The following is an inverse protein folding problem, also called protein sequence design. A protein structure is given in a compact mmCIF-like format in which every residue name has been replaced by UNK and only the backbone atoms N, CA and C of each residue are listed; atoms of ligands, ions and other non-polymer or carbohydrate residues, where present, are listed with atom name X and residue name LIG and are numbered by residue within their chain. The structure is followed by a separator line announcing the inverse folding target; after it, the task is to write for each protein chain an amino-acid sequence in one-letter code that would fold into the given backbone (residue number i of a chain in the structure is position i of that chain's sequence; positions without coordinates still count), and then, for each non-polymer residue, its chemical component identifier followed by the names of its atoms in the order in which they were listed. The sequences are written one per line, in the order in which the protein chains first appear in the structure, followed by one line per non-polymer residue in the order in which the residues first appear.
data_IF_558520968677
#
_entry.id   IF_558520968677
#
_cell.length_a   1.000
_cell.length_b   1.000
_cell.length_c   1.000
_cell.angle_alpha   90.00
_cell.angle_beta   90.00
_cell.angle_gamma   90.00
#
_symmetry.space_group_name_H-M   'P 1'
#
loop_
_entity.id
_entity.type
_entity.pdbx_description
1 polymer ?
#
# COMPACT_ATOMS: atom_id res chain seq x y z
N UNK A 1 3.43 4.34 -15.31
CA UNK A 1 4.42 5.21 -14.96
C UNK A 1 5.42 4.99 -15.95
N UNK A 2 5.58 5.90 -16.93
CA UNK A 2 5.78 6.55 -18.28
C UNK A 2 7.14 7.84 -17.89
N UNK A 3 7.82 7.13 -18.18
CA UNK A 3 9.56 8.23 -18.05
C UNK A 3 9.34 8.97 -19.90
N UNK A 4 9.50 10.65 -19.55
CA UNK A 4 10.16 10.87 -20.94
C UNK A 4 11.46 11.83 -20.41
N UNK A 5 12.63 11.52 -21.24
CA UNK A 5 13.38 12.96 -21.48
C UNK A 5 13.35 13.10 -22.94
N UNK A 6 13.84 14.67 -22.70
CA UNK A 6 14.75 15.13 -23.58
C UNK A 6 16.43 15.80 -22.52
N UNK A 7 17.37 15.76 -22.84
CA UNK A 7 18.07 15.88 -24.38
C UNK A 7 19.31 17.13 -24.34
N UNK A 8 20.29 17.01 -24.38
CA UNK A 8 21.40 17.59 -24.32
C UNK A 8 22.12 18.20 -25.46
N UNK A 9 22.78 19.15 -25.16
CA UNK A 9 24.26 19.67 -25.87
C UNK A 9 24.31 20.59 -25.37
N UNK A 10 26.47 21.06 -25.68
CA UNK A 10 27.55 20.59 -25.11
C UNK A 10 28.15 21.40 -24.59
N UNK A 11 28.99 20.77 -23.83
CA UNK A 11 30.60 21.49 -23.43
C UNK A 11 31.04 23.15 -23.58
N UNK A 12 31.79 23.18 -22.67
CA UNK A 12 32.99 23.51 -22.98
C UNK A 12 34.34 23.61 -21.17
N UNK A 13 35.30 23.27 -21.61
CA UNK A 13 36.43 23.38 -20.67
C UNK A 13 37.24 24.17 -20.30
N UNK A 14 37.67 24.81 -18.90
CA UNK A 14 39.43 24.85 -18.89
C UNK A 14 39.08 25.03 -17.77
N UNK A 15 40.10 24.95 -17.17
CA UNK A 15 40.95 25.53 -16.07
C UNK A 15 42.40 25.59 -16.01
N UNK A 16 43.76 26.01 -15.14
CA UNK A 16 43.80 26.86 -13.97
C UNK A 16 44.70 27.96 -13.91
N UNK A 17 44.47 28.30 -12.50
CA UNK A 17 45.62 29.22 -12.11
C UNK A 17 45.12 29.84 -10.58
N UNK A 18 45.80 29.81 -9.87
CA UNK A 18 46.20 31.09 -8.49
C UNK A 18 47.36 31.82 -9.05
N UNK A 19 47.97 32.92 -7.46
CA UNK A 19 47.71 32.76 -6.32
C UNK A 19 47.18 33.98 -5.41
N UNK A 20 47.23 33.73 -4.50
CA UNK A 20 47.56 34.26 -2.92
C UNK A 20 47.22 36.24 -3.10
N UNK A 21 46.67 37.14 -2.13
CA UNK A 21 47.05 37.67 -0.98
C UNK A 21 46.69 38.66 -0.16
N UNK A 22 46.79 38.54 1.19
CA UNK A 22 46.35 39.87 1.97
C UNK A 22 46.74 40.87 2.43
N UNK A 23 46.86 41.75 3.70
CA UNK A 23 46.46 41.54 4.48
C UNK A 23 45.88 43.42 4.90
N UNK A 24 45.77 44.06 6.02
CA UNK A 24 45.97 43.41 7.48
C UNK A 24 44.26 44.20 8.51
N UNK A 25 44.64 44.34 9.73
CA UNK A 25 45.25 43.89 10.70
C UNK A 25 45.80 44.56 11.89
N UNK A 26 44.74 44.71 12.84
CA UNK A 26 45.03 45.07 14.44
C UNK A 26 43.81 44.87 15.00
N UNK A 27 44.25 44.26 16.46
CA UNK A 27 45.45 44.48 17.36
C UNK A 27 43.83 44.53 18.93
N UNK A 28 44.27 43.84 20.25
CA UNK A 28 45.75 42.94 20.50
C UNK A 28 44.83 42.29 21.47
N UNK A 29 45.81 41.03 22.05
CA UNK A 29 45.99 40.31 23.23
C UNK A 29 46.55 40.70 24.52
N UNK A 30 46.85 39.94 25.35
CA UNK A 30 47.71 38.36 25.99
C UNK A 30 46.72 37.79 27.32
N UNK A 31 47.13 36.61 27.25
CA UNK A 31 47.66 35.70 28.78
C UNK A 31 46.50 34.45 28.82
N UNK A 32 47.42 33.09 28.85
CA UNK A 32 48.29 32.72 28.51
C UNK A 32 48.52 30.83 28.34
N UNK A 33 49.62 30.50 27.80
CA UNK A 33 50.09 29.30 27.25
C UNK A 33 50.96 28.52 28.22
N UNK A 34 51.17 27.65 28.97
CA UNK A 34 51.49 26.54 28.01
C UNK A 34 51.11 24.87 27.99
N UNK A 35 51.19 23.51 27.72
CA UNK A 35 51.62 23.41 26.61
C UNK A 35 51.67 21.66 26.32
N UNK A 36 52.54 21.48 25.15
CA UNK A 36 51.97 20.17 24.76
C UNK A 36 53.38 19.52 24.42
N UNK A 37 53.71 18.10 24.91
CA UNK A 37 54.65 17.47 23.91
C UNK A 37 54.15 15.97 23.06
N UNK A 38 54.24 15.42 22.37
CA UNK A 38 54.34 14.19 21.34
C UNK A 38 54.71 12.30 22.31
N UNK A 39 54.14 11.85 22.18
CA UNK A 39 54.67 10.52 21.09
C UNK A 39 53.77 9.07 21.56
N UNK A 40 53.52 8.23 20.51
CA UNK A 40 53.27 6.65 20.62
C UNK A 40 54.51 5.40 20.85
N UNK A 41 54.53 5.16 21.95
CA UNK A 41 54.55 3.67 20.99
C UNK A 41 53.62 2.45 22.24
N UNK A 42 52.37 1.69 21.33
CA UNK A 42 52.66 0.58 21.23
C UNK A 42 52.26 -0.03 22.85
N UNK A 43 51.26 -1.26 23.73
CA UNK A 43 50.85 -1.96 24.03
C UNK A 43 49.49 -2.82 24.40
N UNK A 44 49.49 -4.00 24.29
CA UNK A 44 48.09 -4.61 24.16
C UNK A 44 47.66 -4.68 25.39
N UNK A 45 46.32 -4.80 25.41
CA UNK A 45 45.27 -5.87 25.78
C UNK A 45 43.66 -5.06 25.58
N UNK A 46 42.37 -6.39 25.74
CA UNK A 46 41.18 -6.06 25.08
C UNK A 46 40.15 -5.99 25.95
N UNK A 47 38.99 -5.78 26.21
CA UNK A 47 37.78 -5.73 26.98
C UNK A 47 37.48 -6.72 27.07
N UNK A 48 36.44 -7.15 27.55
CA UNK A 48 36.28 -8.37 27.60
C UNK A 48 33.96 -8.79 27.48
N UNK A 49 33.74 -9.38 27.43
CA UNK A 49 32.54 -9.90 27.24
C UNK A 49 31.17 -9.83 26.25
N UNK A 50 32.05 -10.56 24.64
CA UNK A 50 30.34 -11.36 24.45
C UNK A 50 30.10 -12.60 24.91
N UNK A 51 29.08 -12.42 25.71
CA UNK A 51 28.05 -13.55 26.15
C UNK A 51 27.04 -13.49 25.81
N UNK A 52 26.14 -12.99 24.48
CA UNK A 52 24.37 -12.82 24.61
C UNK A 52 24.29 -13.48 23.36
N UNK A 53 24.53 -13.81 22.53
CA UNK A 53 24.18 -14.48 20.62
C UNK A 53 23.85 -15.87 20.57
N UNK A 54 24.56 -16.62 21.52
CA UNK A 54 24.68 -17.96 20.63
C UNK A 54 23.77 -18.96 20.99
N UNK A 55 23.06 -18.41 21.41
CA UNK A 55 21.92 -19.46 22.31
C UNK A 55 21.00 -19.88 21.20
N UNK A 56 20.44 -18.68 19.76
CA UNK A 56 19.59 -19.41 19.24
C UNK A 56 19.55 -19.76 18.24
N UNK A 57 20.84 -20.25 18.09
CA UNK A 57 21.26 -21.12 16.46
C UNK A 57 21.54 -22.36 16.47
N UNK A 58 21.21 -23.26 17.42
CA UNK A 58 21.64 -24.42 18.25
C UNK A 58 20.57 -25.37 18.28
N UNK A 59 19.38 -25.29 17.51
CA UNK A 59 17.76 -25.54 18.01
C UNK A 59 17.80 -26.13 16.74
N UNK A 60 18.19 -25.98 15.32
CA UNK A 60 17.78 -26.60 14.16
C UNK A 60 18.66 -27.72 13.64
N UNK A 61 19.37 -27.88 14.02
CA UNK A 61 20.70 -28.88 13.88
C UNK A 61 20.13 -30.59 14.10
N UNK A 62 19.51 -30.83 14.78
CA UNK A 62 18.81 -32.26 15.35
C UNK A 62 17.89 -32.56 14.41
N UNK A 63 17.22 -32.15 13.27
CA UNK A 63 16.41 -32.55 12.00
C UNK A 63 17.53 -33.09 11.08
N UNK A 64 18.45 -33.91 11.81
CA UNK A 64 18.76 -34.77 10.72
C UNK A 64 17.78 -35.47 10.08
N UNK A 65 17.14 -34.77 8.53
CA UNK A 65 16.49 -35.77 7.56
C UNK A 65 16.72 -37.39 7.65
N UNK A 66 16.01 -38.08 8.10
CA UNK A 66 15.67 -39.25 8.15
C UNK A 66 15.30 -39.82 6.66
N UNK A 67 16.36 -40.41 6.12
CA UNK A 67 16.02 -40.44 4.86
C UNK A 67 15.27 -41.77 4.58
N UNK A 68 14.61 -41.28 3.32
CA UNK A 68 13.18 -42.33 3.01
C UNK A 68 13.68 -43.72 2.86
N UNK A 69 15.20 -44.15 2.47
CA UNK A 69 15.59 -45.33 2.27
C UNK A 69 15.93 -46.36 4.15
N UNK A 70 16.03 -45.38 5.09
CA UNK A 70 16.18 -45.70 6.37
C UNK A 70 14.52 -46.58 6.76
N UNK A 71 13.44 -46.19 5.93
CA UNK A 71 12.48 -46.88 6.33
C UNK A 71 11.87 -47.73 5.73
N UNK A 72 12.73 -48.32 4.42
CA UNK A 72 12.15 -49.65 3.81
C UNK A 72 13.28 -50.98 4.71
N UNK A 73 11.88 -51.91 4.74
CA UNK A 73 12.71 -53.50 5.09
C UNK A 73 13.67 -53.76 3.77
N UNK A 74 15.11 -54.45 4.39
CA UNK A 74 15.96 -54.96 3.36
C UNK A 74 15.11 -56.37 2.78
N UNK A 75 15.28 -56.85 1.82
CA UNK A 75 14.47 -58.28 1.05
C UNK A 75 15.01 -59.39 1.64
N UNK A 76 15.71 -59.30 2.32
CA UNK A 76 16.19 -60.80 3.28
C UNK A 76 14.98 -60.44 4.31
N UNK A 77 14.58 -59.61 5.18
CA UNK A 77 14.00 -59.34 6.44
C UNK A 77 12.38 -59.45 5.99
N UNK A 78 12.06 -59.37 4.96
CA UNK A 78 10.45 -59.17 3.59
C UNK A 78 10.32 -60.97 3.22
N UNK A 79 11.23 -61.37 3.18
CA UNK A 79 11.05 -63.05 2.93
C UNK A 79 11.14 -63.55 4.23
N UNK A 80 11.17 -63.33 5.40
CA UNK A 80 11.59 -63.82 6.62
C UNK A 80 10.35 -63.57 7.74
N UNK A 81 9.71 -62.97 7.13
CA UNK A 81 8.84 -61.99 8.11
C UNK A 81 7.12 -61.89 7.64
N UNK A 82 6.11 -62.64 7.90
CA UNK A 82 4.96 -62.34 6.37
C UNK A 82 4.09 -60.91 6.56
N UNK A 83 4.34 -60.48 8.03
CA UNK A 83 3.89 -59.19 8.62
C UNK A 83 4.91 -58.13 7.58
N UNK A 84 5.52 -58.43 6.86
CA UNK A 84 6.15 -56.56 6.48
C UNK A 84 5.86 -56.35 5.10
N UNK A 85 4.94 -56.86 4.56
CA UNK A 85 4.45 -56.55 3.34
C UNK A 85 3.44 -55.22 3.91
N UNK A 86 2.37 -55.65 4.88
CA UNK A 86 1.44 -54.40 5.89
C UNK A 86 2.31 -53.56 6.16
N UNK A 87 3.33 -53.61 7.19
CA UNK A 87 4.49 -52.59 6.78
C UNK A 87 4.95 -51.68 5.58
N UNK A 88 4.94 -52.40 4.81
CA UNK A 88 5.60 -51.59 3.20
C UNK A 88 4.50 -51.03 2.70
N UNK A 89 3.09 -51.46 3.41
CA UNK A 89 2.05 -50.85 2.72
C UNK A 89 1.25 -49.73 3.78
N UNK A 90 1.72 -49.82 4.85
CA UNK A 90 1.44 -48.86 5.94
C UNK A 90 2.89 -47.27 5.22
N UNK A 91 3.42 -47.70 5.22
CA UNK A 91 4.53 -47.11 4.29
C UNK A 91 4.31 -46.09 3.27
N UNK A 92 3.84 -46.64 2.62
CA UNK A 92 3.10 -46.61 1.01
C UNK A 92 2.04 -45.45 1.31
N UNK A 93 0.93 -45.53 2.10
CA UNK A 93 -0.32 -45.08 2.59
C UNK A 93 0.16 -43.32 2.95
N UNK A 94 1.39 -43.54 4.20
CA UNK A 94 2.10 -42.60 5.00
C UNK A 94 2.37 -41.77 3.72
N UNK A 95 3.55 -41.91 3.11
CA UNK A 95 3.60 -41.26 1.78
C UNK A 95 2.46 -40.62 0.60
N UNK A 96 1.53 -41.01 0.56
CA UNK A 96 0.66 -40.91 -0.09
C UNK A 96 -0.95 -39.54 0.91
N UNK A 97 0.02 -39.98 2.13
CA UNK A 97 -1.53 -39.20 2.88
C UNK A 97 -0.14 -38.17 3.32
N UNK A 98 1.37 -38.13 3.38
CA UNK A 98 1.67 -36.65 3.59
C UNK A 98 1.80 -36.11 2.22
N UNK A 99 1.77 -36.20 1.61
CA UNK A 99 1.46 -35.84 0.09
C UNK A 99 0.27 -35.11 -0.44
N UNK A 100 -1.09 -35.90 0.26
CA UNK A 100 -1.91 -34.94 0.38
C UNK A 100 -2.07 -33.67 1.05
N UNK A 101 -1.97 -34.40 2.41
CA UNK A 101 -1.91 -32.95 3.51
C UNK A 101 -0.42 -31.65 2.97
N UNK A 102 0.40 -32.21 2.23
CA UNK A 102 1.25 -31.03 1.52
C UNK A 102 0.41 -30.11 0.84
N UNK A 103 -0.07 -30.88 0.02
CA UNK A 103 -1.09 -30.46 -1.38
C UNK A 103 -2.12 -29.69 -0.89
N UNK A 104 -2.80 -30.23 0.40
CA UNK A 104 -4.15 -29.06 0.44
C UNK A 104 -3.27 -28.17 1.64
N UNK A 105 -2.10 -27.98 2.34
CA UNK A 105 -1.74 -27.28 2.85
C UNK A 105 -1.22 -26.05 1.57
N UNK A 106 -0.85 -26.13 0.99
CA UNK A 106 -0.43 -25.05 -0.55
C UNK A 106 -1.85 -24.47 -1.12
N UNK A 107 -2.73 -26.06 -1.22
CA UNK A 107 -4.01 -25.24 -1.75
C UNK A 107 -4.91 -24.41 -0.70
N UNK A 108 -4.80 -24.77 0.81
CA UNK A 108 -5.69 -23.92 1.46
C UNK A 108 -4.80 -22.50 1.60
N UNK A 109 -3.01 -22.52 1.96
CA UNK A 109 -2.18 -21.19 1.57
C UNK A 109 -2.51 -20.12 0.31
N UNK A 110 -2.66 -20.94 -0.90
CA UNK A 110 -3.47 -20.05 -1.75
C UNK A 110 -4.46 -19.48 -1.97
N UNK A 111 -5.59 -19.82 -1.80
CA UNK A 111 -6.82 -20.03 -1.35
C UNK A 111 -7.04 -19.03 -0.51
N UNK A 112 -6.35 -18.77 0.85
CA UNK A 112 -6.59 -17.75 1.71
C UNK A 112 -5.82 -16.33 1.57
N UNK A 113 -5.13 -16.25 0.19
CA UNK A 113 -4.06 -15.38 -0.49
C UNK A 113 -5.37 -14.42 -1.40
N UNK A 114 -6.73 -15.09 -1.69
CA UNK A 114 -7.84 -14.34 -2.13
C UNK A 114 -9.04 -14.78 -1.05
N UNK A 115 -9.05 -13.64 -0.12
CA UNK A 115 -10.22 -13.31 1.19
C UNK A 115 -11.24 -13.55 0.42
N UNK A 116 -12.41 -14.44 0.63
CA UNK A 116 -13.86 -13.82 0.17
C UNK A 116 -14.57 -12.67 0.70
N UNK A 117 -14.73 -11.71 0.05
CA UNK A 117 -15.36 -10.74 -0.21
C UNK A 117 -17.11 -10.40 0.62
N UNK A 118 -17.25 -10.06 1.34
CA UNK A 118 -18.43 -9.88 1.51
C UNK A 118 -19.21 -8.40 1.52
N UNK A 119 -20.35 -8.24 0.30
CA UNK A 119 -20.88 -7.09 0.15
C UNK A 119 -22.27 -6.61 1.28
N UNK A 120 -21.88 -5.41 1.74
CA UNK A 120 -22.68 -4.57 2.28
C UNK A 120 -22.92 -3.53 2.00
N UNK A 121 -24.14 -2.96 2.80
CA UNK A 121 -24.57 -1.55 2.46
C UNK A 121 -23.74 -0.47 3.48
N UNK A 122 -23.61 0.46 3.40
CA UNK A 122 -23.37 1.76 3.33
C UNK A 122 -24.11 2.85 3.86
N UNK A 123 -24.44 3.27 4.46
CA UNK A 123 -25.44 4.28 4.72
C UNK A 123 -24.82 5.79 4.97
N UNK A 124 -25.00 6.79 3.90
CA UNK A 124 -23.98 7.95 4.17
C UNK A 124 -24.85 9.26 4.82
N UNK A 125 -24.69 10.05 5.65
CA UNK A 125 -25.88 10.81 6.34
C UNK A 125 -24.59 12.27 5.70
N UNK A 126 -25.63 13.06 5.46
CA UNK A 126 -24.60 14.71 5.42
C UNK A 126 -25.81 15.89 5.74
N UNK A 127 -25.39 16.41 6.68
CA UNK A 127 -26.58 16.91 7.81
C UNK A 127 -25.62 18.50 7.76
N UNK A 128 -26.44 19.82 7.68
CA UNK A 128 -25.79 21.28 7.85
C UNK A 128 -26.53 21.56 9.11
N UNK A 129 -25.69 22.37 10.20
CA UNK A 129 -26.49 22.66 10.67
C UNK A 129 -26.40 24.17 11.37
N UNK A 130 -27.04 25.11 11.28
CA UNK A 130 -26.66 27.16 11.56
C UNK A 130 -26.97 27.14 12.71
N UNK A 131 -25.39 28.03 13.32
CA UNK A 131 -26.01 28.37 14.61
C UNK A 131 -25.42 30.17 13.89
N UNK A 132 -26.69 30.52 14.60
CA UNK A 132 -26.88 32.57 14.11
C UNK A 132 -26.14 32.85 15.18
N UNK A 133 -25.33 34.27 14.73
CA UNK A 133 -24.66 35.03 15.84
C UNK A 133 -25.72 35.42 17.15
N UNK A 134 -24.92 35.43 17.77
CA UNK A 134 -25.45 35.94 19.45
C UNK A 134 -25.06 37.36 19.41
N UNK A 135 -25.67 38.56 19.74
CA UNK A 135 -25.08 39.93 20.11
C UNK A 135 -24.98 40.19 21.15
N UNK A 136 -25.58 39.41 22.46
CA UNK A 136 -25.54 39.45 23.98
C UNK A 136 -24.37 38.29 24.41
N UNK A 137 -23.75 38.92 24.77
CA UNK A 137 -22.66 37.84 25.71
C UNK A 137 -22.11 38.39 27.02
N UNK A 138 -22.49 38.37 28.34
CA UNK A 138 -22.46 39.14 29.41
C UNK A 138 -20.99 38.90 29.40
N UNK A 139 -19.63 38.13 28.98
CA UNK A 139 -18.68 38.29 28.68
C UNK A 139 -17.71 39.24 27.72
N UNK A 140 -19.02 40.27 27.04
CA UNK A 140 -18.42 41.09 26.27
C UNK A 140 -17.94 40.62 24.72
N UNK A 141 -17.89 38.92 24.80
CA UNK A 141 -17.51 38.55 23.38
C UNK A 141 -18.37 38.36 22.32
N UNK A 142 -18.89 38.99 21.06
CA UNK A 142 -20.25 38.66 20.62
C UNK A 142 -20.12 37.33 19.72
N UNK A 143 -20.55 36.48 19.53
CA UNK A 143 -20.74 35.05 19.09
C UNK A 143 -20.96 35.47 16.88
N UNK A 144 -19.93 35.24 16.31
CA UNK A 144 -20.55 35.73 14.91
C UNK A 144 -20.92 34.24 14.21
N UNK A 145 -22.25 34.51 13.47
CA UNK A 145 -22.96 33.54 12.79
C UNK A 145 -21.88 32.44 12.15
N UNK A 146 -22.35 31.36 11.85
CA UNK A 146 -21.36 30.04 11.78
C UNK A 146 -22.38 28.55 11.54
N UNK A 147 -21.68 27.82 10.42
CA UNK A 147 -22.23 27.32 9.71
C UNK A 147 -21.32 25.43 10.13
N UNK A 148 -22.17 24.18 10.26
CA UNK A 148 -21.29 23.10 10.52
C UNK A 148 -21.89 22.19 9.76
N UNK A 149 -21.04 21.40 9.01
CA UNK A 149 -21.56 20.03 7.82
C UNK A 149 -21.17 19.13 8.52
N UNK A 150 -21.97 17.99 8.68
CA UNK A 150 -21.34 16.78 8.92
C UNK A 150 -21.79 15.29 8.17
N UNK A 151 -20.40 14.78 8.29
CA UNK A 151 -20.59 13.61 7.13
C UNK A 151 -20.37 12.15 7.62
N UNK A 152 -21.07 11.60 8.40
CA UNK A 152 -21.14 10.82 9.14
C UNK A 152 -21.75 9.24 8.15
N UNK A 153 -21.37 7.73 8.86
CA UNK A 153 -22.06 6.86 7.76
C UNK A 153 -21.60 5.59 8.77
N UNK A 154 -22.74 4.62 8.27
CA UNK A 154 -22.94 3.38 9.26
C UNK A 154 -23.03 2.29 8.47
N UNK A 155 -22.77 1.21 8.11
CA UNK A 155 -23.45 -0.05 7.73
C UNK A 155 -24.36 -0.01 8.03
N UNK A 156 -25.41 -0.59 7.36
CA UNK A 156 -26.48 -1.70 7.32
C UNK A 156 -26.20 -2.73 8.16
N UNK A 157 -26.91 -3.26 9.31
CA UNK A 157 -26.95 -4.93 9.60
C UNK A 157 -27.87 -5.27 8.54
N UNK A 158 -27.83 -6.86 8.67
CA UNK A 158 -28.82 -7.79 7.69
C UNK A 158 -29.28 -8.23 8.70
N UNK A 159 -30.53 -8.44 9.01
CA UNK A 159 -31.30 -8.79 10.38
C UNK A 159 -31.25 -10.35 10.27
N UNK A 160 -30.90 -11.00 9.28
CA UNK A 160 -30.68 -12.57 9.18
C UNK A 160 -29.52 -12.84 9.64
N UNK A 161 -28.68 -12.28 10.05
CA UNK A 161 -27.38 -12.60 10.19
C UNK A 161 -26.80 -12.62 11.81
N UNK A 162 -27.19 -11.58 12.82
CA UNK A 162 -27.25 -10.58 13.80
C UNK A 162 -26.62 -11.14 14.73
N UNK A 163 -26.96 -12.48 15.57
CA UNK A 163 -26.29 -13.04 16.70
C UNK A 163 -25.39 -13.83 17.21
N UNK A 164 -24.48 -13.81 15.77
CA UNK A 164 -23.13 -14.52 16.07
C UNK A 164 -21.74 -13.54 16.12
N UNK A 165 -22.25 -12.74 14.97
CA UNK A 165 -21.68 -11.49 14.77
C UNK A 165 -21.33 -10.33 16.00
N UNK A 166 -22.02 -9.96 16.87
CA UNK A 166 -22.24 -8.66 17.83
C UNK A 166 -20.96 -8.90 18.81
N UNK A 167 -20.23 -9.37 18.90
CA UNK A 167 -18.93 -9.61 19.78
C UNK A 167 -17.46 -8.33 18.78
N UNK A 168 -17.67 -8.63 17.61
CA UNK A 168 -17.01 -7.82 16.79
C UNK A 168 -16.95 -6.71 16.47
N UNK A 169 -15.58 -5.61 16.78
CA UNK A 169 -15.76 -4.39 16.62
C UNK A 169 -16.40 -3.75 15.56
N UNK A 170 -17.51 -2.88 15.61
CA UNK A 170 -18.13 -2.48 14.33
C UNK A 170 -16.97 -1.53 13.54
N UNK A 171 -16.93 -1.89 12.41
CA UNK A 171 -15.98 -1.30 11.58
C UNK A 171 -16.53 0.19 11.28
N UNK A 172 -15.78 0.84 11.62
CA UNK A 172 -15.40 2.90 11.51
C UNK A 172 -16.01 3.21 10.13
N UNK A 173 -16.96 4.29 10.20
CA UNK A 173 -16.99 5.30 8.64
C UNK A 173 -15.85 4.93 7.80
N UNK A 174 -15.00 5.98 8.31
CA UNK A 174 -13.54 6.26 7.74
C UNK A 174 -13.04 5.01 6.92
N UNK A 175 -12.71 4.25 8.16
CA UNK A 175 -12.41 2.54 7.81
C UNK A 175 -12.86 2.02 6.48
N UNK A 176 -13.86 2.38 5.70
CA UNK A 176 -14.43 2.35 4.56
C UNK A 176 -13.98 3.13 2.95
N UNK A 177 -13.14 4.80 3.82
CA UNK A 177 -11.95 5.41 2.27
C UNK A 177 -10.74 5.92 2.83
N UNK A 178 -9.96 6.05 1.27
CA UNK A 178 -8.52 6.37 1.55
C UNK A 178 -8.44 7.71 1.35
N UNK A 179 -9.35 8.60 0.78
CA UNK A 179 -9.79 10.15 1.56
C UNK A 179 -10.91 10.50 1.20
N UNK A 180 -11.05 11.47 1.85
CA UNK A 180 -12.36 12.65 1.77
C UNK A 180 -11.95 13.79 1.12
N UNK A 181 -12.62 14.75 0.78
CA UNK A 181 -12.55 15.88 0.23
C UNK A 181 -13.46 16.59 0.34
N UNK A 182 -13.64 17.76 0.81
CA UNK A 182 -14.97 18.74 0.87
C UNK A 182 -14.29 20.13 -0.04
N UNK A 183 -14.74 19.96 -1.27
CA UNK A 183 -14.44 21.49 -1.74
C UNK A 183 -15.98 22.71 -1.78
N UNK A 184 -15.74 23.73 -1.35
CA UNK A 184 -16.68 24.62 -1.05
C UNK A 184 -16.49 26.00 -1.78
N UNK A 185 -17.07 26.67 -2.02
CA UNK A 185 -17.24 27.66 -2.79
C UNK A 185 -15.78 28.92 -2.85
N UNK A 186 -15.18 28.60 -3.39
CA UNK A 186 -13.55 29.18 -3.80
C UNK A 186 -13.61 30.74 -3.88
N UNK A 187 -14.54 30.94 -4.61
CA UNK A 187 -14.60 32.95 -4.59
C UNK A 187 -15.01 33.60 -3.37
N UNK A 188 -15.99 32.07 -2.39
CA UNK A 188 -16.39 32.93 -0.71
C UNK A 188 -15.24 32.73 0.01
N UNK A 189 -14.69 31.77 -0.14
CA UNK A 189 -13.60 31.18 1.15
C UNK A 189 -11.89 31.52 0.49
N UNK A 190 -11.74 31.80 -0.49
CA UNK A 190 -10.30 32.07 -1.36
C UNK A 190 -9.69 30.60 -1.66
N UNK A 191 -8.53 30.81 -2.49
CA UNK A 191 -7.83 29.84 -2.71
C UNK A 191 -6.94 28.61 -1.35
N UNK A 192 -7.05 29.00 -0.30
CA UNK A 192 -6.39 28.34 0.45
C UNK A 192 -7.67 28.04 1.53
N UNK A 193 -8.64 28.42 1.52
CA UNK A 193 -9.94 28.03 2.51
C UNK A 193 -10.77 27.39 2.07
N UNK A 194 -10.74 27.17 0.61
CA UNK A 194 -11.98 26.51 -0.06
C UNK A 194 -12.29 25.18 0.57
N UNK A 195 -10.97 24.38 0.38
CA UNK A 195 -10.35 23.14 0.74
C UNK A 195 -10.32 22.32 1.55
N UNK A 196 -11.37 21.56 1.90
CA UNK A 196 -10.56 20.53 3.50
C UNK A 196 -10.55 18.84 2.73
N UNK A 197 -9.58 18.53 3.11
CA UNK A 197 -9.02 17.34 2.41
C UNK A 197 -8.97 16.29 3.88
N UNK A 198 -8.97 15.39 3.60
CA UNK A 198 -8.93 13.98 4.74
C UNK A 198 -8.16 12.99 4.24
N UNK A 199 -7.07 12.62 4.70
CA UNK A 199 -6.18 11.57 3.58
C UNK A 199 -5.52 10.36 4.62
N UNK A 200 -5.91 9.28 4.42
CA UNK A 200 -5.77 8.43 5.55
C UNK A 200 -4.21 7.80 5.13
N UNK A 201 -3.92 7.71 6.54
CA UNK A 201 -2.09 7.56 6.72
C UNK A 201 -2.04 6.19 7.60
N UNK A 202 -0.86 5.67 7.64
CA UNK A 202 -0.82 4.06 8.12
C UNK A 202 -1.14 4.41 9.94
N UNK A 203 -1.33 5.28 10.54
CA UNK A 203 -1.48 6.24 11.91
C UNK A 203 -3.02 6.96 12.05
N UNK A 204 -3.53 6.78 11.12
CA UNK A 204 -4.81 7.43 11.57
C UNK A 204 -5.68 6.69 11.91
N UNK A 205 -6.18 7.49 13.21
CA UNK A 205 -7.55 7.31 14.02
C UNK A 205 -8.86 7.14 13.51
N UNK A 206 -9.55 5.70 13.52
CA UNK A 206 -10.48 5.52 12.54
C UNK A 206 -12.15 6.25 13.13
N UNK A 207 -12.66 7.10 12.77
CA UNK A 207 -13.89 7.78 13.11
C UNK A 207 -15.37 7.33 12.48
N UNK A 208 -16.54 7.59 12.90
CA UNK A 208 -17.75 7.46 12.09
C UNK A 208 -18.60 9.23 11.61
N UNK A 209 -17.52 9.86 11.86
CA UNK A 209 -18.18 10.96 11.26
C UNK A 209 -17.12 12.50 10.74
N UNK A 210 -17.14 13.16 10.34
CA UNK A 210 -16.12 14.40 10.09
C UNK A 210 -17.32 15.21 10.05
N UNK A 211 -16.14 16.69 10.66
CA UNK A 211 -17.27 17.70 11.03
C UNK A 211 -16.38 19.00 10.47
N UNK A 212 -17.05 19.86 9.72
CA UNK A 212 -16.04 21.20 9.38
C UNK A 212 -17.55 21.99 9.34
N UNK A 213 -16.62 22.80 10.18
CA UNK A 213 -17.46 24.44 11.13
C UNK A 213 -16.67 25.38 10.43
N UNK A 214 -17.52 26.55 9.53
CA UNK A 214 -16.91 27.84 9.28
C UNK A 214 -17.63 28.92 9.64
N UNK A 215 -17.11 29.97 9.87
CA UNK A 215 -17.98 31.13 9.76
C UNK A 215 -18.48 31.56 8.50
N UNK A 216 -19.83 32.27 8.56
CA UNK A 216 -20.93 33.01 7.67
C UNK A 216 -22.03 32.30 7.88
N UNK A 217 -23.03 33.07 7.37
CA UNK A 217 -24.56 33.55 7.39
C UNK A 217 -24.72 33.14 5.79
N UNK A 218 -24.32 33.23 4.64
CA UNK A 218 -24.60 33.07 3.55
C UNK A 218 -24.56 31.54 2.66
N UNK A 219 -25.39 31.34 1.96
CA UNK A 219 -25.65 29.49 1.77
C UNK A 219 -24.06 29.61 0.67
N UNK A 220 -23.70 27.91 1.02
CA UNK A 220 -22.70 27.55 0.47
C UNK A 220 -22.48 26.77 -0.53
N UNK A 221 -22.08 26.60 -1.73
CA UNK A 221 -22.29 25.67 -2.48
C UNK A 221 -21.12 24.29 -1.74
N UNK A 222 -20.80 23.02 -1.36
CA UNK A 222 -20.17 22.51 -1.45
C UNK A 222 -20.36 21.03 -2.21
N UNK A 223 -19.13 20.13 -2.73
CA UNK A 223 -18.92 19.29 -2.96
C UNK A 223 -18.45 18.30 -2.20
N UNK A 224 -18.97 16.94 -2.20
CA UNK A 224 -18.19 16.26 -1.59
C UNK A 224 -17.84 15.06 -2.13
N UNK A 225 -16.13 14.72 -2.22
CA UNK A 225 -15.93 13.57 -2.82
C UNK A 225 -15.10 12.90 -1.56
N UNK A 226 -15.66 11.68 -2.42
CA UNK A 226 -15.11 10.07 -1.19
C UNK A 226 -14.87 9.08 -1.84
N UNK A 227 -13.46 8.50 -1.53
CA UNK A 227 -12.37 7.84 -2.14
C UNK A 227 -12.68 6.85 -1.64
N UNK A 228 -13.49 5.79 -2.17
CA UNK A 228 -12.97 4.18 -1.68
C UNK A 228 -11.49 4.10 -1.36
N UNK A 229 -11.64 3.36 -0.71
CA UNK A 229 -10.14 2.00 -0.23
C UNK A 229 -10.51 0.51 -0.30
N UNK A 230 -10.36 0.70 -2.00
CA UNK A 230 -10.51 -0.47 -2.38
C UNK A 230 -9.03 -1.75 -2.18
N UNK A 231 -9.66 -2.59 -1.48
CA UNK A 231 -8.12 -4.03 -1.56
C UNK A 231 -8.52 -5.07 -2.10
N UNK A 232 -7.20 -5.91 -2.60
CA UNK A 232 -6.49 -4.30 -3.73
C UNK A 232 -7.19 -3.54 -4.56
N UNK A 233 -6.13 -2.43 -4.89
CA UNK A 233 -6.72 -1.30 -5.67
C UNK A 233 -8.11 -1.88 -6.73
N UNK A 234 -9.01 -0.88 -6.71
CA UNK A 234 -9.68 -0.91 -8.19
C UNK A 234 -9.79 0.69 -8.84
N UNK A 235 -9.91 0.54 -10.15
CA UNK A 235 -9.76 1.66 -11.44
C UNK A 235 -10.96 1.60 -11.74
N UNK A 236 -11.55 3.21 -11.84
CA UNK A 236 -12.99 2.83 -13.08
C UNK A 236 -12.57 2.98 -13.78
N UNK A 237 -12.60 2.86 -15.20
CA UNK A 237 -12.37 2.80 -16.46
C UNK A 237 -12.85 4.15 -17.44
N UNK A 238 -12.26 4.78 -18.57
CA UNK A 238 -12.64 5.88 -19.27
C UNK A 238 -14.15 4.91 -19.94
N UNK A 239 -15.57 5.58 -20.05
CA UNK A 239 -16.48 5.28 -20.47
C UNK A 239 -16.15 4.58 -22.16
N UNK A 240 -14.67 4.61 -23.02
CA UNK A 240 -14.84 4.24 -23.73
C UNK A 240 -13.95 3.01 -23.49
N UNK A 241 -13.50 3.10 -22.75
CA UNK A 241 -12.45 1.61 -22.83
C UNK A 241 -13.02 0.85 -21.74
N UNK A 242 -14.05 1.11 -20.59
CA UNK A 242 -15.31 0.62 -20.51
C UNK A 242 -16.01 -0.70 -21.16
N UNK A 243 -16.70 0.38 -22.21
CA UNK A 243 -17.35 -0.25 -23.58
C UNK A 243 -16.47 -1.23 -24.40
N UNK A 244 -15.49 -0.80 -24.61
CA UNK A 244 -14.80 -1.63 -24.85
C UNK A 244 -14.31 -3.45 -24.66
N UNK A 245 -14.27 -3.30 -23.33
CA UNK A 245 -13.46 -4.45 -22.46
C UNK A 245 -14.56 -4.55 -21.59
N UNK A 246 -15.87 -4.24 -21.68
CA UNK A 246 -17.30 -5.06 -20.65
C UNK A 246 -16.98 -4.87 -19.36
N UNK A 247 -16.12 -3.63 -18.74
CA UNK A 247 -15.64 -3.74 -17.61
C UNK A 247 -15.62 -2.10 -17.02
N UNK A 248 -16.21 -1.27 -15.93
CA UNK A 248 -16.71 -0.20 -15.59
C UNK A 248 -15.31 -0.13 -14.46
N UNK A 249 -15.34 -0.95 -13.45
CA UNK A 249 -14.47 -0.78 -12.28
C UNK A 249 -14.01 -1.97 -11.55
N UNK A 250 -12.83 -2.22 -12.29
CA UNK A 250 -12.07 -3.59 -11.66
C UNK A 250 -10.51 -3.12 -11.19
N UNK A 251 -9.80 -4.22 -10.44
CA UNK A 251 -8.53 -3.98 -10.46
C UNK A 251 -6.93 -3.95 -11.77
N UNK A 252 -6.34 -3.64 -11.62
CA UNK A 252 -5.14 -3.96 -13.04
C UNK A 252 -4.84 -4.87 -13.44
N UNK A 253 -4.67 -5.73 -12.95
CA UNK A 253 -4.75 -7.31 -13.12
C UNK A 253 -5.84 -7.22 -14.56
N UNK A 254 -7.00 -7.40 -13.57
CA UNK A 254 -7.99 -7.95 -14.53
C UNK A 254 -8.02 -7.07 -15.69
N UNK A 255 -8.15 -5.55 -15.72
CA UNK A 255 -8.09 -4.91 -16.70
C UNK A 255 -7.49 -5.38 -17.63
N UNK A 256 -6.06 -5.26 -17.14
CA UNK A 256 -4.49 -6.00 -18.24
C UNK A 256 -5.26 -7.29 -19.13
N UNK A 257 -5.65 -8.29 -17.93
CA UNK A 257 -6.09 -9.41 -18.73
C UNK A 257 -7.44 -9.75 -19.72
N UNK A 258 -8.19 -8.50 -19.29
CA UNK A 258 -9.23 -8.36 -20.48
C UNK A 258 -8.52 -7.25 -21.97
N UNK A 259 -8.06 -6.71 -21.84
CA UNK A 259 -7.28 -5.52 -22.65
C UNK A 259 -6.32 -6.50 -23.64
N UNK A 260 -5.64 -7.58 -23.02
CA UNK A 260 -4.55 -8.52 -23.81
C UNK A 260 -5.54 -9.50 -24.49
N UNK A 261 -7.03 -9.90 -23.74
CA UNK A 261 -8.08 -10.60 -24.68
C UNK A 261 -8.76 -10.47 -25.68
N UNK A 262 -8.57 -9.30 -25.52
CA UNK A 262 -9.47 -7.98 -26.42
C UNK A 262 -8.21 -8.26 -27.59
N UNK A 263 -7.16 -7.98 -27.64
CA UNK A 263 -5.68 -7.76 -28.52
C UNK A 263 -5.74 -9.48 -29.06
N UNK A 264 -6.02 -10.11 -28.60
CA UNK A 264 -5.40 -11.76 -28.94
C UNK A 264 -6.64 -11.85 -29.98
N UNK A 265 -8.13 -11.78 -30.01
CA UNK A 265 -9.11 -12.01 -30.22
C UNK A 265 -9.24 -11.25 -31.87
N UNK A 266 -8.69 -9.72 -31.78
CA UNK A 266 -8.57 -8.98 -32.51
C UNK A 266 -7.61 -8.92 -33.91
N UNK A 267 -6.56 -10.10 -32.98
CA UNK A 267 -5.48 -10.02 -33.93
C UNK A 267 -4.24 -8.94 -34.03
N UNK A 268 -4.15 -8.15 -32.97
CA UNK A 268 -3.18 -6.68 -32.92
C UNK A 268 -2.06 -6.97 -32.84
N UNK A 269 -1.83 -7.73 -32.05
CA UNK A 269 -0.37 -8.08 -31.98
C UNK A 269 0.73 -8.26 -33.15
N UNK A 270 2.01 -7.53 -33.06
CA UNK A 270 2.02 -7.49 -34.68
C UNK A 270 3.25 -9.15 -34.75
N UNK A 271 2.96 -9.20 -36.06
CA UNK A 271 3.89 -10.91 -36.07
C UNK A 271 4.92 -10.90 -36.60
N UNK A 272 5.61 -9.63 -36.87
CA UNK A 272 7.37 -9.93 -36.57
C UNK A 272 7.97 -9.00 -35.60
N UNK A 273 7.22 -7.80 -34.71
CA UNK A 273 7.24 -7.03 -33.45
C UNK A 273 6.53 -7.75 -32.39
N UNK A 274 6.61 -8.62 -32.00
CA UNK A 274 5.62 -9.42 -30.82
C UNK A 274 5.39 -8.49 -29.45
N UNK A 275 6.51 -7.62 -29.35
CA UNK A 275 6.35 -7.11 -28.20
C UNK A 275 5.37 -5.57 -27.94
N UNK A 276 5.21 -5.34 -29.82
CA UNK A 276 3.92 -4.21 -30.02
C UNK A 276 2.65 -4.99 -30.44
N UNK A 277 1.60 -3.71 -30.45
CA UNK A 277 0.16 -4.12 -30.67
C UNK A 277 -0.13 -2.92 -31.41
N UNK A 278 -0.73 -3.05 -32.87
CA UNK A 278 -1.30 -2.26 -34.01
C UNK A 278 -2.26 -1.99 -33.31
N UNK A 279 -3.17 -0.41 -32.50
CA UNK A 279 -3.96 -0.42 -32.36
C UNK A 279 -5.24 -0.55 -33.48
N UNK A 280 -6.24 -1.04 -33.29
CA UNK A 280 -7.33 -0.99 -34.22
C UNK A 280 -8.30 0.74 -33.71
N UNK A 281 -9.10 0.64 -34.76
CA UNK A 281 -9.97 2.20 -35.03
C UNK A 281 -10.51 2.24 -33.42
N UNK A 282 -11.12 1.43 -32.60
CA UNK A 282 -11.35 1.64 -31.17
C UNK A 282 -10.42 1.59 -30.12
N UNK A 283 -9.44 0.97 -30.17
CA UNK A 283 -8.36 1.17 -29.16
C UNK A 283 -7.50 2.44 -29.23
N UNK A 284 -7.21 2.76 -30.88
CA UNK A 284 -6.61 3.99 -31.62
C UNK A 284 -7.65 5.27 -30.93
N UNK A 285 -9.20 5.16 -30.77
CA UNK A 285 -9.91 5.98 -30.10
C UNK A 285 -10.33 6.14 -28.71
N UNK A 286 -9.67 5.05 -27.72
CA UNK A 286 -9.18 5.65 -26.46
C UNK A 286 -8.03 5.74 -26.04
N UNK A 287 -6.95 5.51 -26.94
CA UNK A 287 -5.10 6.28 -26.57
C UNK A 287 -4.99 7.28 -26.85
N UNK A 288 -5.19 7.62 -28.07
CA UNK A 288 -5.19 8.46 -29.49
C UNK A 288 -3.89 8.31 -30.05
N UNK A 289 -2.94 6.49 -30.07
CA UNK A 289 -1.80 6.01 -30.11
C UNK A 289 -2.32 5.12 -31.47
N UNK A 290 -1.19 4.96 -32.37
CA UNK A 290 -1.23 4.04 -33.35
C UNK A 290 -1.11 2.57 -33.12
N UNK A 291 0.38 2.88 -32.21
CA UNK A 291 1.15 1.65 -32.27
C UNK A 291 1.48 1.76 -30.72
N UNK A 292 1.15 0.41 -29.71
CA UNK A 292 1.84 0.81 -28.03
C UNK A 292 1.96 -0.32 -27.40
N UNK A 293 3.24 -0.35 -26.51
CA UNK A 293 3.64 -1.72 -26.01
C UNK A 293 2.16 -1.98 -24.45
N UNK A 294 2.46 -3.21 -24.45
CA UNK A 294 1.63 -3.51 -23.06
C UNK A 294 2.59 -4.28 -22.56
N UNK A 295 3.37 -4.04 -21.45
CA UNK A 295 3.77 -4.32 -20.28
C UNK A 295 3.13 -5.18 -19.25
N UNK A 296 2.86 -6.20 -19.54
CA UNK A 296 2.14 -7.64 -18.92
C UNK A 296 3.01 -7.45 -17.11
#
# INVERSE_FOLDING_TARGET
VILTRPGMPPTNRMTPQGPSMGPPGYGASPVSRPGMPVMDPSRKRPPPNQIQQVQQQNRNQHAKKKKMADKILPQRIRELVPESQAYMDLLAFERKLDQTIMRKRLDIQEALKRPIKQKRKLRIFISNTFNPAKPDAEDGEGTVASWELRVEGRLLEDNAVSKYEATKQKRKFSSFFKSLVIELDKDLYGPDNHLVEWHRTATTQETDGFQVKRPGDVGVRCTVLLMLDYQPPQFKLDPRLARLLGIHTQTRPVIIQALWQYVKTHKLQDPHEREFINCDKYLQQVTNIRVCLLKL
#
